data_IF_302690025929
#
_entry.id   IF_302690025929
#
_cell.length_a   1.000
_cell.length_b   1.000
_cell.length_c   1.000
_cell.angle_alpha   90.00
_cell.angle_beta   90.00
_cell.angle_gamma   90.00
#
_symmetry.space_group_name_H-M   'P 1'
#
loop_
_entity.id
_entity.type
_entity.pdbx_description
1 polymer ?
#
# COMPACT_ATOMS: atom_id res chain seq x y z
N UNK A 1 48.71 0.50 50.33
CA UNK A 1 47.74 0.81 50.31
C UNK A 1 46.72 1.72 49.50
N UNK A 2 47.63 3.19 49.81
CA UNK A 2 46.99 4.68 48.55
C UNK A 2 46.90 3.93 47.58
N UNK A 3 47.55 2.99 46.75
CA UNK A 3 47.56 3.00 45.36
C UNK A 3 46.60 1.43 45.30
N UNK A 4 46.82 0.65 45.97
CA UNK A 4 45.74 -0.29 45.81
C UNK A 4 44.04 0.15 45.79
N UNK A 5 43.52 1.31 46.88
CA UNK A 5 42.71 2.33 46.25
C UNK A 5 42.37 2.81 45.25
N UNK A 6 43.46 3.25 44.78
CA UNK A 6 44.06 3.97 43.44
C UNK A 6 43.14 3.55 42.55
N UNK A 7 43.73 1.91 42.36
CA UNK A 7 43.59 1.20 41.37
C UNK A 7 42.02 0.61 41.16
N UNK A 8 41.13 0.17 42.39
CA UNK A 8 40.21 -0.15 42.83
C UNK A 8 38.77 0.75 42.74
N UNK A 9 39.31 2.50 42.72
CA UNK A 9 38.67 3.27 42.46
C UNK A 9 38.51 3.62 41.11
N UNK A 10 39.46 2.88 40.17
CA UNK A 10 39.16 2.98 38.47
C UNK A 10 38.76 2.18 38.16
N UNK A 11 39.24 0.66 38.54
CA UNK A 11 38.51 -0.86 38.37
C UNK A 11 36.30 0.18 38.15
N UNK A 12 35.90 0.46 39.83
CA UNK A 12 34.72 1.05 39.82
C UNK A 12 34.71 2.08 38.73
N UNK A 13 35.36 2.69 38.06
CA UNK A 13 35.05 4.02 37.14
C UNK A 13 34.54 3.16 35.98
N UNK A 14 35.52 2.08 35.59
CA UNK A 14 34.88 1.79 34.30
C UNK A 14 33.47 0.79 34.25
N UNK A 15 32.47 0.60 35.45
CA UNK A 15 31.22 -0.27 35.36
C UNK A 15 30.14 0.41 34.99
N UNK A 16 30.39 1.66 34.26
CA UNK A 16 29.29 2.38 34.07
C UNK A 16 28.94 2.61 32.48
N UNK A 17 29.52 1.73 31.66
CA UNK A 17 28.73 1.07 30.60
C UNK A 17 27.64 -0.07 30.30
N UNK A 18 26.60 0.50 30.71
CA UNK A 18 25.60 -0.87 30.44
C UNK A 18 25.30 -0.42 28.81
N UNK A 19 24.73 -1.23 28.06
CA UNK A 19 24.07 -0.71 26.50
C UNK A 19 22.53 -0.85 26.69
N UNK A 20 22.44 0.02 27.65
CA UNK A 20 20.67 0.12 27.64
C UNK A 20 19.89 -0.07 26.59
N UNK A 21 18.73 -0.92 26.73
CA UNK A 21 18.13 -1.21 25.22
C UNK A 21 17.41 0.37 25.08
N UNK A 22 17.65 1.00 24.40
CA UNK A 22 17.03 2.18 24.18
C UNK A 22 15.92 1.72 23.60
N UNK A 23 14.30 1.77 24.06
CA UNK A 23 13.39 1.75 23.36
C UNK A 23 13.08 2.70 22.18
N UNK A 24 13.25 2.17 21.14
CA UNK A 24 12.90 3.29 19.77
C UNK A 24 11.68 3.12 19.93
N UNK A 25 10.92 4.46 19.75
CA UNK A 25 9.41 4.73 20.01
C UNK A 25 9.40 5.11 18.69
N UNK A 26 8.11 4.62 18.20
CA UNK A 26 7.65 4.87 16.58
C UNK A 26 6.54 3.55 16.52
N UNK A 27 6.09 3.90 15.35
CA UNK A 27 4.91 2.35 14.57
C UNK A 27 5.64 2.31 13.32
N UNK A 28 5.44 0.91 13.04
CA UNK A 28 5.98 0.73 11.85
C UNK A 28 4.86 0.55 11.08
N UNK A 29 5.30 1.85 9.55
CA UNK A 29 4.02 2.32 9.27
C UNK A 29 4.64 1.68 7.31
N UNK A 30 3.35 1.12 6.39
CA UNK A 30 3.62 0.94 5.27
C UNK A 30 3.16 1.71 4.35
N UNK A 31 3.19 1.50 3.08
CA UNK A 31 2.46 2.07 1.78
C UNK A 31 0.81 1.10 1.98
N UNK A 32 0.10 1.78 2.06
CA UNK A 32 -1.15 1.05 1.90
C UNK A 32 -1.60 2.23 0.61
N UNK A 33 -2.23 1.77 -0.36
CA UNK A 33 -2.89 1.52 -1.56
C UNK A 33 -4.68 1.28 -1.12
N UNK A 34 -5.39 2.41 -1.16
CA UNK A 34 -7.02 2.05 -1.25
C UNK A 34 -7.25 2.33 -2.56
N UNK A 35 -8.58 1.27 -3.36
CA UNK A 35 -9.32 0.89 -4.30
C UNK A 35 -10.44 1.68 -3.92
N UNK A 36 -10.93 2.64 -4.06
CA UNK A 36 -12.09 3.17 -4.35
C UNK A 36 -13.07 2.68 -5.41
N UNK A 37 -14.34 2.91 -5.48
CA UNK A 37 -15.37 2.26 -6.20
C UNK A 37 -15.25 3.51 -7.37
N UNK A 38 -14.01 3.13 -8.90
CA UNK A 38 -14.45 3.81 -9.90
C UNK A 38 -15.78 4.62 -10.17
N UNK A 39 -16.95 3.30 -10.00
CA UNK A 39 -17.83 3.55 -11.15
C UNK A 39 -18.90 3.42 -9.54
N UNK A 40 -19.96 3.95 -9.61
CA UNK A 40 -21.50 3.79 -9.01
C UNK A 40 -21.97 2.45 -9.51
N UNK A 41 -21.76 1.48 -9.64
CA UNK A 41 -22.43 0.37 -10.37
C UNK A 41 -22.36 -1.13 -8.83
N UNK A 42 -23.09 -1.92 -10.00
CA UNK A 42 -23.53 -3.21 -8.74
C UNK A 42 -21.86 -4.15 -8.46
N UNK A 43 -21.49 -4.54 -7.92
CA UNK A 43 -20.66 -5.61 -7.91
C UNK A 43 -20.73 -7.10 -8.65
N UNK A 44 -20.13 -7.28 -9.12
CA UNK A 44 -20.71 -8.81 -9.66
C UNK A 44 -19.90 -9.85 -8.85
N UNK A 45 -18.83 -9.86 -8.48
CA UNK A 45 -17.68 -10.81 -8.06
C UNK A 45 -16.47 -9.47 -8.00
N UNK A 46 -15.92 -10.33 -7.07
CA UNK A 46 -14.23 -10.32 -6.54
C UNK A 46 -13.73 -11.79 -6.91
N UNK A 47 -12.47 -11.52 -7.66
CA UNK A 47 -11.94 -12.54 -8.12
C UNK A 47 -10.79 -12.84 -7.44
N UNK A 48 -10.45 -12.09 -6.51
CA UNK A 48 -9.21 -12.60 -5.29
C UNK A 48 -9.92 -12.86 -4.02
N UNK A 49 -9.33 -14.29 -3.16
CA UNK A 49 -9.19 -13.76 -1.77
C UNK A 49 -8.89 -12.68 -0.80
N UNK A 50 -9.12 -12.59 0.45
CA UNK A 50 -8.67 -11.85 1.53
C UNK A 50 -7.49 -12.42 1.77
N UNK A 51 -6.22 -11.51 1.77
CA UNK A 51 -5.11 -11.76 2.13
C UNK A 51 -3.99 -12.27 1.06
N UNK A 52 -4.61 -12.42 -0.45
CA UNK A 52 -4.17 -12.71 -1.27
C UNK A 52 -3.03 -12.11 -1.54
N UNK A 53 -1.67 -12.34 -2.55
CA UNK A 53 -0.70 -11.82 -2.51
C UNK A 53 -1.17 -11.45 -4.66
N UNK A 54 -1.16 -9.59 -4.48
CA UNK A 54 -2.11 -9.53 -5.68
C UNK A 54 -0.76 -8.51 -6.78
N UNK A 55 -0.46 -8.56 -7.75
CA UNK A 55 -0.03 -7.80 -9.08
C UNK A 55 -0.49 -7.09 -9.78
N UNK A 56 0.44 -5.88 -10.16
CA UNK A 56 -0.02 -4.51 -10.85
C UNK A 56 -0.73 -5.05 -12.53
N UNK A 57 -1.88 -4.62 -12.53
CA UNK A 57 -2.82 -5.07 -13.38
C UNK A 57 -3.82 -6.47 -13.31
N UNK A 58 -3.53 -6.86 -12.37
CA UNK A 58 -5.01 -8.11 -11.71
C UNK A 58 -6.07 -7.73 -11.79
N UNK A 59 -7.17 -8.48 -12.53
CA UNK A 59 -8.20 -8.00 -11.81
C UNK A 59 -8.65 -8.88 -10.13
N UNK A 60 -9.08 -7.75 -10.17
CA UNK A 60 -9.63 -7.62 -8.06
C UNK A 60 -10.85 -8.12 -8.09
N UNK A 61 -11.75 -7.39 -8.89
CA UNK A 61 -13.40 -7.31 -8.77
C UNK A 61 -13.62 -6.84 -10.10
N UNK A 62 -14.79 -7.70 -10.63
CA UNK A 62 -15.96 -6.74 -11.51
C UNK A 62 -17.05 -6.15 -11.13
N UNK A 63 -17.09 -4.89 -11.49
CA UNK A 63 -18.22 -4.01 -11.53
C UNK A 63 -19.39 -4.60 -12.66
N UNK A 64 -20.70 -4.33 -12.89
CA UNK A 64 -22.02 -4.31 -14.08
C UNK A 64 -21.76 -3.64 -15.16
N UNK A 65 -21.13 -3.96 -16.53
CA UNK A 65 -20.69 -2.97 -17.50
C UNK A 65 -21.52 -2.63 -18.12
N UNK A 66 -22.76 -3.14 -18.00
CA UNK A 66 -24.00 -2.74 -18.52
C UNK A 66 -24.06 -1.62 -19.62
N UNK A 67 -23.67 -0.14 -18.50
CA UNK A 67 -24.14 1.19 -18.14
C UNK A 67 -22.82 1.62 -19.17
N UNK A 68 -21.69 1.22 -19.23
CA UNK A 68 -20.19 1.75 -19.36
C UNK A 68 -20.35 1.23 -20.94
N UNK A 69 -20.82 0.33 -20.94
CA UNK A 69 -20.85 -0.82 -22.60
C UNK A 69 -22.11 0.16 -23.56
N UNK A 70 -23.12 0.36 -22.93
CA UNK A 70 -24.07 1.50 -23.86
C UNK A 70 -24.06 2.68 -24.05
N UNK A 71 -22.69 3.23 -23.34
CA UNK A 71 -22.11 4.84 -23.68
C UNK A 71 -21.20 4.58 -24.66
N UNK A 72 -19.99 3.46 -24.44
CA UNK A 72 -19.53 3.35 -25.73
C UNK A 72 -19.90 2.91 -26.56
N UNK A 73 -20.91 1.50 -27.21
CA UNK A 73 -21.79 1.67 -28.17
C UNK A 73 -22.20 3.30 -28.80
N UNK A 74 -22.80 3.47 -28.00
CA UNK A 74 -23.35 5.31 -28.64
C UNK A 74 -21.84 6.15 -29.43
N UNK A 75 -21.09 6.13 -28.10
CA UNK A 75 -19.87 7.16 -28.96
C UNK A 75 -19.06 6.15 -30.19
N UNK A 76 -19.48 4.68 -30.51
CA UNK A 76 -18.93 4.28 -31.73
C UNK A 76 -19.52 4.64 -32.95
N UNK A 77 -21.14 4.41 -32.39
CA UNK A 77 -21.79 4.77 -33.40
C UNK A 77 -21.52 6.58 -33.86
N UNK A 78 -22.01 7.23 -32.79
CA UNK A 78 -21.20 8.52 -33.44
C UNK A 78 -19.92 8.96 -34.12
N UNK A 79 -19.05 8.00 -33.96
CA UNK A 79 -17.80 8.16 -34.67
C UNK A 79 -18.23 7.34 -36.09
N UNK A 80 -18.71 6.27 -36.51
CA UNK A 80 -19.31 6.00 -37.42
C UNK A 80 -19.59 6.55 -38.49
N UNK A 81 -21.15 7.23 -37.69
CA UNK A 81 -22.08 8.65 -38.53
C UNK A 81 -20.99 9.93 -38.89
N UNK A 82 -19.93 10.02 -38.55
CA UNK A 82 -19.41 11.27 -38.52
C UNK A 82 -18.43 10.87 -39.97
N UNK A 83 -18.02 9.84 -39.18
CA UNK A 83 -16.84 8.78 -40.66
C UNK A 83 -17.38 9.11 -42.33
N UNK A 84 -18.99 8.58 -42.03
CA UNK A 84 -20.18 8.71 -43.00
C UNK A 84 -19.98 9.82 -43.54
N UNK A 85 -20.55 10.50 -42.62
CA UNK A 85 -20.49 12.28 -43.58
C UNK A 85 -19.61 12.98 -44.09
N UNK A 86 -17.83 12.28 -43.81
CA UNK A 86 -17.04 12.60 -44.96
C UNK A 86 -16.38 12.03 -45.72
N UNK A 87 -17.07 10.85 -46.22
CA UNK A 87 -16.67 9.87 -47.38
C UNK A 87 -17.35 10.32 -48.73
#
# INVERSE_FOLDING_TARGET
>A
MRRLLLSALLLVALTGCADADKPLLGTLEWDRVSLPAEASEVLLRIAVAEGERVEAGQLLLELDPRRQDARIAQARAEVEQAAAHLA
#
